data_IF_330573763203
#
_entry.id   IF_330573763203
#
_cell.length_a   1.000
_cell.length_b   1.000
_cell.length_c   1.000
_cell.angle_alpha   90.00
_cell.angle_beta   90.00
_cell.angle_gamma   90.00
#
_symmetry.space_group_name_H-M   'P 1'
#
loop_
_entity.id
_entity.type
_entity.pdbx_description
1 polymer ?
#
# COMPACT_ATOMS: atom_id res chain seq x y z
N UNK A 1 16.75 14.44 12.83
CA UNK A 1 15.34 13.95 12.57
C UNK A 1 14.68 13.83 13.40
N UNK A 2 13.92 14.38 13.47
CA UNK A 2 12.72 13.69 14.67
C UNK A 2 12.44 12.39 14.36
N UNK A 3 12.25 11.43 15.73
CA UNK A 3 12.50 9.71 15.62
C UNK A 3 10.76 9.41 15.11
N UNK A 4 10.69 8.70 13.91
CA UNK A 4 9.32 8.07 13.05
C UNK A 4 9.02 7.06 13.89
N UNK A 5 8.30 6.80 14.57
CA UNK A 5 7.22 6.22 15.49
C UNK A 5 5.86 5.47 14.70
N UNK A 6 6.06 4.63 14.68
CA UNK A 6 4.20 3.77 14.42
C UNK A 6 4.04 3.08 15.84
N UNK A 7 2.60 4.00 15.11
CA UNK A 7 1.07 3.85 16.26
C UNK A 7 1.53 2.20 16.75
N UNK A 8 0.97 1.98 17.96
CA UNK A 8 1.12 1.37 18.80
C UNK A 8 0.80 -0.07 18.75
N UNK A 9 -0.75 0.53 18.46
CA UNK A 9 -1.60 -0.65 17.70
C UNK A 9 -1.29 -1.21 16.59
N UNK A 10 -0.74 -0.71 15.15
CA UNK A 10 -0.10 -1.53 14.28
C UNK A 10 1.29 -2.06 14.64
N UNK A 11 2.19 -1.54 15.57
CA UNK A 11 3.23 -1.74 15.72
C UNK A 11 3.43 -3.49 16.03
N UNK A 12 2.58 -4.05 17.23
CA UNK A 12 1.58 -5.04 18.22
C UNK A 12 1.29 -5.67 16.84
N UNK A 13 0.68 -5.26 15.16
CA UNK A 13 0.26 -6.37 14.90
C UNK A 13 1.66 -6.66 13.87
N UNK A 14 2.68 -5.72 13.83
CA UNK A 14 3.90 -5.97 13.35
C UNK A 14 4.67 -7.05 13.79
N UNK A 15 4.87 -7.08 14.71
CA UNK A 15 5.51 -8.10 15.69
C UNK A 15 5.08 -9.49 15.59
N UNK A 16 3.50 -9.18 15.74
CA UNK A 16 2.74 -10.37 15.58
C UNK A 16 2.75 -11.67 14.05
N UNK A 17 2.60 -10.74 13.14
CA UNK A 17 2.94 -10.96 11.76
C UNK A 17 4.35 -11.63 11.34
N UNK A 18 5.00 -10.73 11.90
CA UNK A 18 6.93 -11.37 12.15
C UNK A 18 6.66 -13.21 12.76
N UNK A 19 6.15 -12.92 13.85
CA UNK A 19 6.00 -14.69 14.40
C UNK A 19 5.77 -15.84 13.64
N UNK A 20 4.76 -15.18 12.92
CA UNK A 20 4.27 -16.54 11.60
C UNK A 20 5.15 -17.32 10.74
N UNK A 21 5.10 -18.12 11.07
CA UNK A 21 5.46 -19.46 10.26
C UNK A 21 5.09 -19.32 8.62
N UNK A 22 5.84 -18.88 8.07
CA UNK A 22 5.69 -19.23 5.91
C UNK A 22 6.22 -20.34 5.78
N UNK A 23 5.40 -20.89 4.82
CA UNK A 23 5.03 -22.29 3.92
C UNK A 23 6.63 -22.19 3.58
N UNK A 24 7.33 -22.82 3.03
CA UNK A 24 8.52 -23.17 2.15
C UNK A 24 8.05 -22.18 1.01
N UNK A 25 7.16 -22.96 0.20
CA UNK A 25 6.63 -22.26 -1.42
C UNK A 25 6.34 -20.84 -1.10
N UNK A 26 5.56 -20.42 -0.33
CA UNK A 26 5.48 -18.89 -0.07
C UNK A 26 6.89 -18.07 0.18
N UNK A 27 7.46 -18.82 0.95
CA UNK A 27 8.92 -18.05 1.28
C UNK A 27 9.20 -18.03 0.30
N UNK A 28 9.66 -18.82 -1.01
CA UNK A 28 10.43 -19.25 -2.16
C UNK A 28 10.07 -17.84 -2.94
N UNK A 29 8.83 -17.36 -3.07
CA UNK A 29 8.29 -16.25 -3.74
C UNK A 29 8.36 -15.17 -3.07
N UNK A 30 8.72 -15.07 -1.59
CA UNK A 30 8.79 -13.62 -1.48
C UNK A 30 10.26 -13.37 -1.73
N UNK A 31 11.26 -14.57 -0.97
CA UNK A 31 12.58 -14.07 -0.89
C UNK A 31 12.99 -13.80 -2.58
N UNK A 32 12.34 -14.46 -3.47
CA UNK A 32 12.48 -13.62 -5.26
C UNK A 32 12.32 -12.30 -5.56
N UNK A 33 10.94 -12.14 -4.85
CA UNK A 33 10.42 -10.77 -4.97
C UNK A 33 11.07 -9.78 -4.00
N UNK A 34 12.01 -10.25 -3.06
CA UNK A 34 12.55 -9.21 -1.64
C UNK A 34 13.95 -9.16 -2.97
N UNK A 35 14.67 -10.19 -3.85
CA UNK A 35 15.31 -9.79 -4.12
C UNK A 35 15.64 -9.08 -5.68
N UNK A 36 14.65 -8.86 -6.20
CA UNK A 36 14.03 -8.09 -7.55
C UNK A 36 14.00 -7.01 -6.84
N UNK A 37 13.07 -6.13 -5.56
CA UNK A 37 12.82 -5.09 -4.84
C UNK A 37 14.87 -4.45 -4.38
N UNK A 38 15.39 -4.95 -3.86
CA UNK A 38 16.77 -5.01 -3.33
C UNK A 38 17.78 -4.89 -4.43
N UNK A 39 17.43 -5.68 -5.97
CA UNK A 39 18.70 -4.80 -6.87
C UNK A 39 17.87 -3.51 -7.46
N UNK A 40 16.84 -3.45 -7.35
CA UNK A 40 16.30 -1.72 -8.09
C UNK A 40 16.59 -1.14 -6.70
N UNK A 41 16.61 -1.14 -5.64
CA UNK A 41 17.13 -0.07 -4.64
C UNK A 41 19.08 0.12 -4.68
N UNK A 42 19.41 -1.10 -5.11
CA UNK A 42 21.10 -0.77 -5.16
C UNK A 42 21.39 0.03 -6.68
N UNK A 43 20.55 -0.24 -7.69
CA UNK A 43 20.70 0.51 -9.30
C UNK A 43 20.03 2.09 -9.02
N UNK A 44 18.97 2.28 -7.89
CA UNK A 44 17.98 3.59 -8.50
C UNK A 44 17.70 4.20 -7.29
N UNK A 45 18.74 3.83 -6.02
CA UNK A 45 18.39 3.87 -4.38
C UNK A 45 17.29 4.51 -4.20
N UNK A 46 16.22 4.52 -4.67
CA UNK A 46 14.56 3.75 -4.28
C UNK A 46 13.85 3.13 -5.49
N UNK A 47 12.80 2.98 -5.16
CA UNK A 47 11.82 2.19 -6.07
C UNK A 47 10.03 2.15 -5.79
N UNK A 48 9.65 2.49 -6.27
CA UNK A 48 8.05 2.58 -6.51
C UNK A 48 7.43 1.18 -6.61
N UNK A 49 6.68 0.84 -5.43
CA UNK A 49 5.55 -0.38 -6.04
C UNK A 49 4.15 0.02 -5.81
N UNK A 50 3.45 -0.49 -7.37
CA UNK A 50 1.87 -0.18 -7.35
C UNK A 50 1.31 -1.40 -7.33
N UNK A 51 0.05 -1.49 -6.28
CA UNK A 51 -0.54 -2.52 -6.22
C UNK A 51 -1.70 -2.53 -6.79
N UNK A 52 -2.27 -3.57 -7.70
CA UNK A 52 -2.98 -3.02 -8.84
C UNK A 52 -4.10 -4.74 -8.37
N UNK A 53 -5.37 -4.25 -8.31
CA UNK A 53 -6.43 -5.05 -8.25
C UNK A 53 -7.93 -4.97 -9.30
N UNK A 54 -8.71 -5.68 -9.35
CA UNK A 54 -9.61 -4.95 -10.09
C UNK A 54 -10.50 -3.93 -10.02
N UNK A 55 -10.78 -3.24 -8.81
CA UNK A 55 -11.52 -2.23 -9.01
C UNK A 55 -10.59 -1.13 -7.46
N UNK A 56 -9.45 -1.16 -7.34
CA UNK A 56 -9.01 -0.63 -6.31
C UNK A 56 -9.44 -0.43 -5.01
N UNK A 57 -10.53 -1.08 -4.69
CA UNK A 57 -11.07 -0.92 -3.56
C UNK A 57 -10.93 -1.92 -2.20
N UNK A 58 -10.12 -3.14 -2.17
CA UNK A 58 -9.80 -3.09 -0.62
C UNK A 58 -8.39 -3.95 -1.00
N UNK A 59 -7.97 -5.06 -2.31
CA UNK A 59 -6.46 -5.85 -1.82
C UNK A 59 -5.47 -4.67 -2.35
N UNK A 60 -5.66 -3.83 -3.21
CA UNK A 60 -4.67 -3.04 -3.73
C UNK A 60 -4.42 -2.09 -2.29
N UNK A 61 -5.38 -1.65 -2.15
CA UNK A 61 -5.46 -0.49 -1.07
C UNK A 61 -4.64 -0.65 0.15
N UNK A 62 -5.20 -1.88 0.83
CA UNK A 62 -4.48 -2.67 2.00
C UNK A 62 -2.92 -2.67 2.06
N UNK A 63 -2.46 -3.55 0.46
CA UNK A 63 -1.33 -3.71 -0.03
C UNK A 63 -0.65 -2.15 -0.09
N UNK A 64 -0.87 -1.50 -0.41
CA UNK A 64 -0.61 -0.10 -0.19
C UNK A 64 -0.08 0.56 0.75
N UNK A 65 -1.05 0.84 1.70
CA UNK A 65 -1.09 0.99 2.99
C UNK A 65 -0.52 0.24 4.09
N UNK A 66 -0.32 -1.13 3.97
CA UNK A 66 1.08 -2.09 4.29
C UNK A 66 2.22 -1.90 4.39
N UNK A 67 2.27 -1.39 2.54
CA UNK A 67 3.79 -1.70 1.95
C UNK A 67 4.43 0.07 2.98
N UNK A 68 3.21 1.11 2.69
CA UNK A 68 3.84 2.58 3.09
C UNK A 68 4.40 2.61 4.53
N UNK A 69 4.03 1.67 5.54
CA UNK A 69 3.73 1.14 6.96
C UNK A 69 5.22 0.45 7.42
N UNK A 70 5.48 -0.13 6.65
CA UNK A 70 6.18 -1.44 6.83
C UNK A 70 8.07 -0.43 6.24
N UNK A 71 7.83 -0.06 5.14
CA UNK A 71 8.72 1.05 4.18
C UNK A 71 8.88 2.06 5.43
N UNK A 72 8.17 2.84 6.00
CA UNK A 72 8.24 3.71 7.17
C UNK A 72 9.14 3.17 8.52
N UNK A 73 8.69 1.86 9.08
CA UNK A 73 8.86 1.23 10.02
C UNK A 73 10.43 0.43 9.64
N UNK A 74 10.83 0.44 8.39
CA UNK A 74 12.34 -0.06 8.62
C UNK A 74 13.03 1.02 7.89
N UNK A 75 12.70 1.75 7.49
CA UNK A 75 13.29 3.05 7.22
C UNK A 75 14.07 2.54 5.69
N UNK A 76 12.82 2.43 4.64
CA UNK A 76 13.24 1.80 3.60
C UNK A 76 12.27 2.72 2.50
N UNK A 77 13.33 3.24 1.26
CA UNK A 77 13.24 4.12 0.53
C UNK A 77 12.12 3.71 -0.43
N UNK A 78 10.85 2.88 0.17
CA UNK A 78 9.95 2.30 -0.72
C UNK A 78 8.74 3.18 -1.06
N UNK A 79 8.69 3.72 -2.37
CA UNK A 79 7.27 4.56 -2.66
C UNK A 79 6.20 3.48 -2.75
N UNK A 80 4.93 3.42 -2.24
CA UNK A 80 3.73 2.63 -2.03
C UNK A 80 2.77 3.65 -2.82
N UNK A 81 1.96 3.00 -3.95
CA UNK A 81 0.69 3.14 -4.58
C UNK A 81 -0.39 2.17 -4.93
N UNK A 82 -1.24 2.47 -5.72
CA UNK A 82 -2.28 1.56 -5.55
C UNK A 82 -2.69 1.78 -7.00
N UNK A 83 -3.72 1.07 -7.68
CA UNK A 83 -4.95 1.07 -8.73
C UNK A 83 -5.27 -0.13 -8.88
N UNK A 84 -6.33 0.36 -9.93
CA UNK A 84 -7.21 -1.04 -10.41
C UNK A 84 -7.33 -1.06 -11.90
N UNK A 85 -8.21 -1.67 -12.31
CA UNK A 85 -8.82 -1.82 -13.78
C UNK A 85 -9.78 -0.71 -13.67
N UNK A 86 -10.63 -0.59 -13.12
CA UNK A 86 -11.85 -0.03 -12.83
C UNK A 86 -12.17 1.06 -11.60
N UNK A 87 -12.61 2.16 -11.29
CA UNK A 87 -12.65 3.00 -10.72
C UNK A 87 -14.35 2.48 -10.03
N UNK A 88 -14.09 2.27 -8.35
CA UNK A 88 -14.97 2.60 -7.57
C UNK A 88 -14.85 2.85 -6.41
N UNK A 89 -14.79 2.83 -5.50
CA UNK A 89 -14.54 3.68 -3.96
C UNK A 89 -13.36 2.81 -3.63
N UNK A 90 -12.66 3.00 -2.09
CA UNK A 90 -12.20 2.30 -0.90
C UNK A 90 -13.55 2.23 -0.33
N UNK A 91 -12.99 0.32 -0.22
CA UNK A 91 -14.40 -0.12 0.92
C UNK A 91 -14.92 0.18 1.80
N UNK A 92 -15.96 1.03 2.59
CA UNK A 92 -15.87 1.38 3.82
C UNK A 92 -15.36 -0.01 5.08
N UNK A 93 -16.01 -0.97 4.98
CA UNK A 93 -15.42 -2.41 5.50
C UNK A 93 -13.67 -2.33 5.90
N UNK A 94 -13.04 -2.24 4.75
CA UNK A 94 -11.67 -2.31 4.63
C UNK A 94 -11.26 -1.09 5.22
N UNK A 95 -11.96 0.03 5.07
CA UNK A 95 -11.25 1.11 5.77
C UNK A 95 -11.79 1.08 7.54
N UNK A 96 -12.62 0.75 7.64
CA UNK A 96 -13.10 0.55 9.51
C UNK A 96 -12.07 -1.10 10.02
N UNK A 97 -11.84 -1.88 8.82
CA UNK A 97 -10.69 -2.80 9.64
C UNK A 97 -9.64 -2.18 9.69
N UNK A 98 -8.84 -1.45 8.82
CA UNK A 98 -7.81 -0.47 9.17
C UNK A 98 -8.05 0.43 10.27
N UNK A 99 -9.15 1.15 10.58
CA UNK A 99 -9.25 2.29 11.71
C UNK A 99 -9.21 1.26 12.95
N UNK A 100 -9.94 -0.23 12.88
CA UNK A 100 -9.69 -0.96 14.08
C UNK A 100 -8.37 -1.28 14.50
N UNK A 101 -7.35 -1.51 13.53
CA UNK A 101 -6.24 -1.98 13.82
C UNK A 101 -5.13 -0.61 14.25
N UNK A 102 -5.32 0.58 14.32
CA UNK A 102 -5.08 2.01 14.71
C UNK A 102 -4.80 2.57 13.59
N UNK A 103 -5.06 2.92 12.78
CA UNK A 103 -4.52 3.64 11.27
C UNK A 103 -5.81 4.69 11.47
N UNK A 104 -5.18 5.80 11.25
CA UNK A 104 -5.75 6.79 11.32
C UNK A 104 -6.05 7.82 10.06
N UNK A 105 -7.79 7.95 9.79
CA UNK A 105 -7.97 8.21 8.34
C UNK A 105 -7.73 10.13 8.48
N UNK A 106 -7.71 10.83 7.85
CA UNK A 106 -8.28 11.69 7.72
C UNK A 106 -8.95 12.06 5.92
N UNK A 107 -10.16 12.76 6.12
CA UNK A 107 -10.62 12.96 4.56
C UNK A 107 -10.19 13.89 4.15
N UNK A 108 -9.53 14.14 2.38
CA UNK A 108 -9.11 14.68 2.23
C UNK A 108 -9.53 16.34 1.53
N UNK A 109 -10.86 15.79 1.33
CA UNK A 109 -11.77 16.57 0.39
C UNK A 109 -13.16 16.41 1.04
N UNK A 110 -13.92 17.41 1.91
CA UNK A 110 -15.40 17.58 1.92
C UNK A 110 -15.93 18.07 0.90
N UNK A 111 -15.78 17.98 -0.68
CA UNK A 111 -16.88 18.23 -1.59
C UNK A 111 -17.48 17.17 -1.93
N UNK A 112 -19.07 17.16 -2.09
CA UNK A 112 -19.97 16.86 -3.05
C UNK A 112 -19.33 15.83 -3.77
N UNK A 113 -18.54 16.13 -4.60
CA UNK A 113 -17.93 15.59 -5.74
C UNK A 113 -16.91 14.02 -5.40
N UNK A 114 -17.03 14.41 -3.84
CA UNK A 114 -15.63 13.07 -3.73
C UNK A 114 -16.93 11.76 -2.49
N UNK A 115 -18.35 12.31 -2.65
CA UNK A 115 -19.02 11.35 -1.84
C UNK A 115 -19.11 9.87 -2.19
N UNK A 116 -18.95 9.86 -3.34
CA UNK A 116 -18.58 8.68 -3.85
C UNK A 116 -17.70 7.93 -4.39
N UNK A 117 -16.47 8.26 -3.74
CA UNK A 117 -15.04 7.99 -4.02
C UNK A 117 -14.31 8.32 -2.97
N UNK A 118 -14.39 8.70 -2.07
CA UNK A 118 -13.96 9.76 -0.76
C UNK A 118 -11.94 9.27 -1.11
N UNK A 119 -11.13 10.82 -0.71
CA UNK A 119 -10.18 10.44 -0.92
C UNK A 119 -9.50 10.45 0.74
N UNK A 120 -8.53 9.66 1.09
CA UNK A 120 -7.92 9.73 2.60
C UNK A 120 -6.20 9.74 2.45
N UNK A 121 -6.14 10.78 3.20
CA UNK A 121 -4.54 10.62 4.23
C UNK A 121 -5.19 9.45 5.14
N UNK A 122 -4.21 8.88 5.03
CA UNK A 122 -3.80 7.56 5.57
C UNK A 122 -2.75 7.19 6.59
N UNK A 123 -2.64 7.84 7.60
CA UNK A 123 -1.81 7.62 9.30
C UNK A 123 -1.82 6.81 9.50
N UNK A 124 -0.36 6.08 10.17
CA UNK A 124 0.24 4.86 10.49
C UNK A 124 1.56 5.07 11.41
N UNK A 125 1.84 6.33 11.82
CA UNK A 125 2.98 7.14 12.81
C UNK A 125 3.07 8.06 12.82
N UNK A 126 3.91 8.51 13.61
CA UNK A 126 4.26 10.00 13.79
C UNK A 126 5.65 10.22 12.84
N UNK A 127 5.91 11.56 12.50
CA UNK A 127 6.84 12.08 11.31
C UNK A 127 7.21 11.17 10.16
N UNK A 128 6.04 10.60 9.95
CA UNK A 128 5.72 9.82 8.85
C UNK A 128 4.90 10.75 8.02
N UNK A 129 5.54 10.29 6.34
CA UNK A 129 4.00 11.00 5.84
C UNK A 129 2.81 10.10 5.09
N UNK A 130 1.41 10.21 5.56
CA UNK A 130 0.59 9.71 4.87
C UNK A 130 0.56 9.16 3.62
N UNK A 131 -0.23 7.76 3.20
CA UNK A 131 -0.77 6.98 2.61
C UNK A 131 -1.72 7.77 1.72
N UNK A 132 -1.63 8.13 0.48
CA UNK A 132 -2.57 8.89 -0.31
C UNK A 132 -3.69 7.43 -1.14
N UNK A 133 -5.40 7.79 -0.52
CA UNK A 133 -5.89 6.13 -0.75
C UNK A 133 -6.92 6.76 -1.26
N UNK A 134 -7.59 6.71 -2.20
CA UNK A 134 -8.50 6.07 -3.04
C UNK A 134 -9.03 5.50 -4.06
N UNK A 135 -10.06 5.33 -5.10
CA UNK A 135 -10.05 4.34 -5.98
C UNK A 135 -9.95 5.41 -7.78
N UNK A 136 -8.93 4.51 -8.22
CA UNK A 136 -8.31 5.20 -9.45
C UNK A 136 -8.18 3.65 -9.78
N UNK A 137 -7.79 4.21 -11.67
CA UNK A 137 -7.18 3.44 -12.61
C UNK A 137 -5.72 3.34 -12.29
N UNK A 138 -4.98 2.31 -12.48
CA UNK A 138 -3.27 1.87 -12.54
C UNK A 138 -2.48 2.66 -12.97
N UNK A 139 -2.72 3.65 -14.02
CA UNK A 139 -2.43 4.50 -14.56
C UNK A 139 -2.99 6.11 -14.57
N UNK A 140 -3.11 5.75 -13.16
CA UNK A 140 -3.71 7.12 -12.55
C UNK A 140 -2.48 8.47 -12.51
N UNK A 141 -2.28 10.01 -12.70
CA UNK A 141 -0.98 10.38 -12.97
C UNK A 141 -0.70 10.64 -11.89
N UNK A 142 -1.61 10.38 -10.27
CA UNK A 142 -0.82 10.24 -9.14
C UNK A 142 0.11 9.76 -9.05
N UNK A 143 0.25 7.86 -9.95
CA UNK A 143 1.01 6.49 -9.72
C UNK A 143 1.89 6.59 -10.71
N UNK A 144 3.16 6.01 -10.22
CA UNK A 144 4.55 5.88 -11.19
C UNK A 144 4.12 5.65 -12.62
N UNK A 145 4.69 6.15 -13.51
CA UNK A 145 4.45 5.59 -14.98
C UNK A 145 5.85 5.43 -15.31
N UNK A 146 7.22 5.59 -15.19
CA UNK A 146 8.36 5.20 -15.03
C UNK A 146 8.88 4.00 -13.58
N UNK A 147 10.27 3.29 -13.92
CA UNK A 147 10.88 2.81 -12.41
C UNK A 147 9.85 2.14 -11.55
N UNK A 148 8.82 1.92 -12.08
CA UNK A 148 8.13 0.77 -10.26
C UNK A 148 7.94 -0.74 -11.05
N UNK A 149 7.77 -1.18 -9.91
CA UNK A 149 7.50 -2.63 -10.30
C UNK A 149 5.51 -2.72 -9.77
N UNK A 150 5.29 -3.34 -10.66
CA UNK A 150 3.62 -3.25 -10.70
C UNK A 150 3.40 -4.65 -10.01
N UNK A 151 2.60 -4.80 -9.30
CA UNK A 151 2.46 -5.85 -8.07
C UNK A 151 0.75 -6.30 -8.03
N UNK A 152 0.77 -7.76 -9.06
CA UNK A 152 -0.75 -7.77 -9.07
C UNK A 152 -1.66 -8.50 -7.79
N UNK A 153 -2.60 -8.13 -7.11
CA UNK A 153 -3.12 -8.41 -6.06
C UNK A 153 -4.35 -9.53 -6.50
N UNK A 154 -4.77 -9.73 -7.96
CA UNK A 154 -5.32 -10.79 -7.82
C UNK A 154 -5.40 -11.11 -9.81
N UNK A 155 -6.31 -12.30 -10.02
CA UNK A 155 -5.69 -12.85 -11.35
C UNK A 155 -6.68 -12.12 -12.51
N UNK A 156 -8.09 -11.82 -12.09
CA UNK A 156 -8.35 -10.96 -12.98
C UNK A 156 -7.29 -9.35 -13.42
N UNK A 157 -7.18 -8.88 -12.71
CA UNK A 157 -6.11 -7.80 -13.09
C UNK A 157 -4.74 -8.01 -13.48
N UNK A 158 -4.41 -9.44 -12.76
CA UNK A 158 -2.92 -10.18 -13.67
C UNK A 158 -3.12 -10.39 -15.39
N UNK A 159 -4.32 -10.96 -15.75
CA UNK A 159 -5.14 -10.81 -17.21
C UNK A 159 -5.51 -9.79 -17.94
N UNK A 160 -6.08 -8.60 -17.23
CA UNK A 160 -6.47 -7.51 -18.13
C UNK A 160 -5.89 -6.04 -17.31
N UNK A 161 -4.58 -6.04 -17.10
CA UNK A 161 -3.67 -5.45 -17.18
C UNK A 161 -2.56 -5.07 -18.06
N UNK A 162 -2.23 -4.37 -19.09
CA UNK A 162 -1.10 -4.76 -19.80
C UNK A 162 0.02 -3.96 -19.18
#
# INVERSE_FOLDING_TARGET
>A
MPDRIIFPKIAQTIDTARSIDIEAERRAHLDHLSHVIQEHLLAHGSIALNFICTHNSRRSQLAQIWCATLAGHFDLPINSYSGGVEITAFNPRAVETLRAQGFVFNNKYNSASSANNPEYQVYFGQNLDPAHCFSKIFDHPINPSEHFIAMMTCGHADENCP
#
